data_IF_231738132799
#
_entry.id   IF_231738132799
#
_cell.length_a   1.000
_cell.length_b   1.000
_cell.length_c   1.000
_cell.angle_alpha   90.00
_cell.angle_beta   90.00
_cell.angle_gamma   90.00
#
_symmetry.space_group_name_H-M   'P 1'
#
loop_
_entity.id
_entity.type
_entity.pdbx_description
1 polymer ?
#
# COMPACT_ATOMS: atom_id res chain seq x y z
N UNK A 1 19.52 -2.87 -7.02
CA UNK A 1 18.60 -2.63 -8.16
C UNK A 1 17.59 -1.80 -7.66
N UNK A 2 16.72 -2.54 -7.32
CA UNK A 2 15.11 -2.19 -6.53
C UNK A 2 15.05 -1.31 -5.42
N UNK A 3 16.71 -0.93 -4.61
CA UNK A 3 16.53 0.46 -4.35
C UNK A 3 16.86 1.89 -4.71
N UNK A 4 17.35 1.58 -5.88
CA UNK A 4 17.50 2.09 -6.78
C UNK A 4 15.83 2.55 -7.75
N UNK A 5 14.97 2.22 -8.04
CA UNK A 5 13.61 1.88 -8.33
C UNK A 5 12.85 2.66 -7.06
N UNK A 6 12.72 2.25 -5.89
CA UNK A 6 12.00 2.75 -4.77
C UNK A 6 12.44 4.43 -4.40
N UNK A 7 13.34 5.22 -4.60
CA UNK A 7 13.86 6.14 -4.97
C UNK A 7 13.41 6.56 -6.25
N UNK A 8 13.75 5.70 -7.12
CA UNK A 8 13.12 6.93 -8.46
C UNK A 8 11.29 6.99 -8.59
N UNK A 9 10.35 5.52 -8.15
CA UNK A 9 8.90 6.16 -7.70
C UNK A 9 8.83 6.96 -6.97
N UNK A 10 10.03 7.18 -5.74
CA UNK A 10 9.21 7.99 -4.54
C UNK A 10 9.32 9.45 -4.91
N UNK A 11 10.35 9.94 -6.02
CA UNK A 11 10.52 11.10 -6.01
C UNK A 11 9.77 11.90 -7.56
N UNK A 12 9.32 10.69 -8.43
CA UNK A 12 7.95 11.20 -9.59
C UNK A 12 6.58 11.47 -8.92
N UNK A 13 6.67 11.53 -8.11
CA UNK A 13 5.47 11.75 -7.27
C UNK A 13 5.23 13.41 -6.78
N UNK A 14 6.17 14.36 -6.72
CA UNK A 14 6.38 15.25 -6.17
C UNK A 14 7.09 16.96 -6.94
N UNK A 15 7.23 17.10 -8.00
CA UNK A 15 8.44 17.90 -8.26
C UNK A 15 7.84 18.07 -10.07
N UNK A 16 7.19 18.76 -10.12
CA UNK A 16 6.75 19.54 -11.76
C UNK A 16 7.83 20.00 -12.65
N UNK A 17 8.98 20.03 -12.20
CA UNK A 17 10.24 20.91 -12.93
C UNK A 17 11.40 20.15 -13.20
N UNK A 18 11.75 19.23 -12.59
CA UNK A 18 12.71 18.20 -13.02
C UNK A 18 12.65 16.61 -13.89
N UNK A 19 11.45 16.74 -14.45
CA UNK A 19 10.52 16.15 -15.00
C UNK A 19 11.48 14.89 -16.18
N UNK A 20 12.34 15.35 -16.80
CA UNK A 20 12.76 14.50 -18.41
C UNK A 20 14.28 13.70 -17.84
N UNK A 21 14.64 14.38 -16.90
CA UNK A 21 15.42 13.57 -16.77
C UNK A 21 15.72 12.56 -15.79
N UNK A 22 14.89 12.59 -14.66
CA UNK A 22 14.36 11.20 -13.78
C UNK A 22 13.10 10.75 -14.34
N UNK A 23 12.20 11.01 -15.18
CA UNK A 23 11.22 9.84 -16.37
C UNK A 23 12.29 9.33 -17.43
N UNK A 24 13.47 10.09 -17.74
CA UNK A 24 14.27 8.85 -18.60
C UNK A 24 15.46 7.98 -17.93
N UNK A 25 15.66 8.23 -16.76
CA UNK A 25 16.20 7.18 -15.75
C UNK A 25 15.19 5.95 -15.80
N UNK A 26 13.54 6.57 -15.15
CA UNK A 26 12.69 5.93 -14.79
C UNK A 26 12.35 4.97 -15.63
N UNK A 27 11.90 5.67 -17.00
CA UNK A 27 11.55 4.27 -18.46
C UNK A 27 13.07 3.81 -18.46
N UNK A 28 14.23 3.91 -18.33
CA UNK A 28 15.30 3.02 -18.46
C UNK A 28 15.31 2.14 -17.43
N UNK A 29 14.59 2.32 -16.37
CA UNK A 29 15.08 1.55 -15.35
C UNK A 29 13.68 0.27 -15.35
N UNK A 30 12.60 0.97 -16.01
CA UNK A 30 11.59 -0.29 -16.16
C UNK A 30 11.65 -1.32 -17.22
N UNK A 31 12.65 -0.54 -18.61
CA UNK A 31 12.87 -1.36 -19.35
C UNK A 31 13.98 -2.44 -19.24
N UNK A 32 14.69 -2.27 -17.96
CA UNK A 32 15.70 -2.62 -17.58
C UNK A 32 14.93 -4.26 -16.64
N UNK A 33 13.66 -4.00 -15.56
CA UNK A 33 13.30 -5.09 -15.00
C UNK A 33 11.97 -5.44 -16.00
N UNK A 34 11.64 -4.80 -17.31
CA UNK A 34 11.16 -5.95 -18.17
C UNK A 34 11.75 -6.65 -18.53
N UNK A 35 12.84 -6.65 -18.82
CA UNK A 35 14.23 -7.57 -19.32
C UNK A 35 14.08 -9.33 -18.45
N UNK A 36 13.77 -8.99 -17.32
CA UNK A 36 13.50 -10.59 -16.47
C UNK A 36 12.38 -10.75 -16.28
N UNK A 37 11.62 -11.46 -16.85
CA UNK A 37 10.01 -11.35 -17.06
C UNK A 37 9.67 -12.16 -15.22
N UNK A 38 10.28 -12.85 -14.70
CA UNK A 38 10.81 -12.87 -13.04
C UNK A 38 10.49 -11.64 -12.45
N UNK A 39 11.24 -10.83 -12.69
CA UNK A 39 11.53 -9.84 -11.88
C UNK A 39 10.30 -8.72 -11.34
N UNK A 40 8.81 -8.54 -12.73
CA UNK A 40 8.02 -8.13 -12.42
C UNK A 40 7.01 -8.95 -11.32
N UNK A 41 7.10 -10.22 -11.62
CA UNK A 41 6.32 -11.34 -10.62
C UNK A 41 6.81 -11.28 -9.23
N UNK A 42 7.94 -10.85 -9.39
CA UNK A 42 9.03 -11.04 -7.89
C UNK A 42 8.71 -9.52 -7.27
N UNK A 43 8.04 -8.21 -7.88
CA UNK A 43 8.24 -7.14 -7.65
C UNK A 43 6.69 -6.92 -7.17
N UNK A 44 5.82 -7.29 -7.78
CA UNK A 44 4.54 -7.68 -7.48
C UNK A 44 3.99 -8.67 -6.29
N UNK A 45 5.01 -9.68 -5.91
CA UNK A 45 4.64 -10.75 -4.80
C UNK A 45 5.20 -10.03 -3.74
N UNK A 46 6.33 -9.44 -3.76
CA UNK A 46 7.26 -8.95 -2.50
C UNK A 46 6.85 -7.87 -2.27
N UNK A 47 6.22 -7.05 -2.74
CA UNK A 47 5.99 -5.11 -2.33
C UNK A 47 4.33 -5.06 -2.46
N UNK A 48 3.34 -5.69 -3.39
CA UNK A 48 2.17 -5.59 -4.11
C UNK A 48 1.39 -6.60 -2.66
N UNK A 49 1.88 -7.82 -2.48
CA UNK A 49 0.86 -8.81 -1.82
C UNK A 49 1.65 -8.89 -0.30
N UNK A 50 2.71 -7.96 -0.19
CA UNK A 50 2.87 -7.82 1.28
C UNK A 50 2.49 -6.74 1.97
N UNK A 51 2.11 -6.87 3.14
CA UNK A 51 1.08 -6.09 3.98
C UNK A 51 1.70 -4.96 4.34
N UNK A 52 3.07 -4.61 4.68
CA UNK A 52 3.92 -3.82 5.01
C UNK A 52 4.56 -2.91 4.35
N UNK A 53 4.93 -3.54 2.91
CA UNK A 53 5.03 -3.15 1.74
C UNK A 53 4.52 -2.28 0.66
N UNK A 54 5.05 -1.08 0.35
CA UNK A 54 4.43 -0.37 -0.70
C UNK A 54 3.72 -0.77 -1.83
N UNK A 55 2.80 -0.46 -2.10
CA UNK A 55 2.43 -1.30 -3.90
C UNK A 55 3.43 -0.61 -5.16
N UNK A 56 4.83 -0.71 -5.30
CA UNK A 56 5.70 -0.29 -6.18
C UNK A 56 5.33 -0.96 -7.83
N UNK A 57 4.83 -2.23 -7.79
CA UNK A 57 4.18 -2.27 -9.36
C UNK A 57 3.30 -1.62 -9.68
N UNK A 58 1.80 -1.80 -8.52
CA UNK A 58 1.35 -0.58 -9.00
C UNK A 58 1.06 0.69 -9.06
N UNK A 59 1.80 1.39 -8.41
CA UNK A 59 2.57 2.61 -8.15
C UNK A 59 3.16 2.95 -9.76
N UNK A 60 4.22 2.20 -10.33
CA UNK A 60 5.00 2.10 -11.74
C UNK A 60 3.96 2.09 -12.82
N UNK A 61 2.53 1.28 -12.81
CA UNK A 61 1.77 0.91 -13.82
C UNK A 61 0.92 2.02 -13.95
N UNK A 62 0.77 3.02 -12.43
CA UNK A 62 -0.32 4.09 -12.64
C UNK A 62 0.35 5.14 -12.63
N UNK A 63 1.35 5.46 -12.41
CA UNK A 63 2.29 6.23 -13.01
C UNK A 63 2.49 6.61 -14.65
N UNK A 64 3.10 5.44 -14.93
CA UNK A 64 3.34 5.16 -16.37
C UNK A 64 1.78 5.38 -17.31
N UNK A 65 0.66 4.83 -16.61
CA UNK A 65 -0.39 5.27 -17.34
C UNK A 65 -1.09 6.68 -16.90
N UNK A 66 -0.54 7.50 -16.26
CA UNK A 66 -1.22 8.43 -16.19
C UNK A 66 0.16 9.52 -16.89
N UNK A 67 1.34 9.47 -17.23
CA UNK A 67 1.76 10.06 -18.20
C UNK A 67 1.57 9.46 -19.76
N UNK A 68 1.06 8.62 -19.89
CA UNK A 68 0.63 8.17 -21.28
C UNK A 68 -0.71 8.81 -21.17
N UNK A 69 -1.21 8.59 -20.77
CA UNK A 69 -2.72 9.74 -21.30
C UNK A 69 -2.43 11.21 -21.02
N UNK A 70 -1.49 11.81 -20.59
CA UNK A 70 -0.90 13.21 -20.75
C UNK A 70 -1.83 14.30 -20.56
N UNK A 71 -1.58 15.61 -19.79
CA UNK A 71 -2.77 16.41 -18.94
C UNK A 71 -3.16 16.95 -20.49
N UNK A 72 -4.40 17.12 -20.03
CA UNK A 72 -5.58 17.65 -21.05
C UNK A 72 -5.27 19.59 -21.19
N UNK A 73 -4.90 20.06 -20.44
CA UNK A 73 -4.75 21.76 -20.16
C UNK A 73 -3.31 21.50 -20.34
N UNK A 74 -3.10 22.38 -21.99
CA UNK A 74 -1.80 23.26 -22.42
C UNK A 74 -2.39 23.03 -23.86
N UNK A 75 -1.99 24.61 -23.97
CA UNK A 75 -1.61 25.00 -25.09
C UNK A 75 -1.10 24.64 -26.20
N UNK A 76 -1.52 24.68 -27.35
CA UNK A 76 -0.66 23.34 -28.56
C UNK A 76 0.38 24.02 -29.50
N UNK A 77 0.47 25.89 -28.98
CA UNK A 77 2.06 26.41 -29.34
C UNK A 77 3.50 26.21 -28.65
N UNK A 78 2.96 25.76 -27.69
CA UNK A 78 4.12 25.85 -26.86
C UNK A 78 5.35 24.59 -26.79
N UNK A 79 6.17 25.11 -25.89
CA UNK A 79 7.80 24.20 -26.43
C UNK A 79 7.51 22.98 -25.73
N UNK A 80 6.29 23.39 -24.94
CA UNK A 80 6.18 21.71 -23.77
C UNK A 80 4.81 20.73 -24.81
N UNK A 81 4.35 21.21 -25.94
CA UNK A 81 3.83 20.35 -26.51
C UNK A 81 4.82 19.45 -27.27
N UNK A 82 5.92 19.56 -27.89
CA UNK A 82 6.75 17.95 -28.29
C UNK A 82 7.55 17.30 -27.34
N UNK A 83 7.83 18.16 -25.97
CA UNK A 83 8.28 17.03 -25.05
C UNK A 83 7.11 16.35 -24.64
N UNK A 84 6.20 16.76 -24.47
CA UNK A 84 4.71 16.01 -23.80
C UNK A 84 4.84 14.70 -24.72
N UNK A 85 4.50 15.14 -26.38
CA UNK A 85 4.66 13.75 -27.32
C UNK A 85 5.50 12.68 -26.94
N UNK A 86 6.64 12.96 -26.46
CA UNK A 86 8.05 12.29 -26.39
C UNK A 86 7.59 11.50 -25.19
N UNK A 87 7.45 12.50 -24.17
CA UNK A 87 6.68 11.65 -22.83
C UNK A 87 6.11 10.50 -22.73
N UNK A 88 4.81 11.06 -23.80
CA UNK A 88 3.41 10.30 -24.07
C UNK A 88 3.68 8.40 -24.46
N UNK A 89 4.11 8.75 -25.65
CA UNK A 89 5.31 7.73 -26.08
C UNK A 89 6.11 6.54 -25.55
N UNK A 90 7.04 7.68 -24.84
CA UNK A 90 7.89 6.47 -24.01
C UNK A 90 7.40 5.67 -23.14
N UNK A 91 6.44 6.49 -22.18
CA UNK A 91 5.44 5.73 -21.39
C UNK A 91 4.76 4.92 -21.90
N UNK A 92 4.03 4.54 -22.72
CA UNK A 92 3.06 3.59 -23.57
C UNK A 92 4.17 2.50 -24.06
N UNK A 93 5.69 2.91 -24.17
CA UNK A 93 6.52 1.86 -24.77
C UNK A 93 6.79 1.12 -23.35
N UNK A 94 6.68 1.67 -22.36
CA UNK A 94 7.09 1.19 -21.09
C UNK A 94 5.99 0.19 -20.76
N UNK A 95 4.88 0.53 -21.01
CA UNK A 95 3.47 -0.23 -20.56
C UNK A 95 3.68 -1.31 -21.50
N UNK A 96 3.64 -1.60 -22.93
CA UNK A 96 4.45 -2.11 -23.92
C UNK A 96 5.00 -3.44 -23.61
N UNK A 97 6.05 -3.00 -22.73
CA UNK A 97 7.55 -3.61 -22.69
C UNK A 97 6.71 -4.12 -20.95
N UNK A 98 6.12 -3.87 -20.41
CA UNK A 98 5.62 -4.37 -19.09
C UNK A 98 4.67 -5.58 -19.59
N UNK A 99 3.68 -5.43 -20.44
CA UNK A 99 2.78 -6.49 -20.77
C UNK A 99 3.67 -7.61 -21.43
N UNK A 100 4.57 -7.17 -22.65
CA UNK A 100 5.32 -7.99 -22.94
C UNK A 100 6.22 -9.24 -22.18
N UNK A 101 6.65 -8.43 -21.44
CA UNK A 101 7.24 -9.16 -20.23
C UNK A 101 6.13 -10.42 -19.39
N UNK A 102 5.47 -9.31 -19.05
CA UNK A 102 4.03 -10.47 -18.30
C UNK A 102 3.58 -11.90 -19.17
N UNK A 103 3.57 -11.70 -20.22
CA UNK A 103 2.93 -13.10 -21.58
C UNK A 103 4.64 -13.80 -21.90
N UNK A 104 5.92 -13.12 -21.51
CA UNK A 104 6.49 -13.69 -21.95
C UNK A 104 7.14 -14.94 -20.30
N UNK A 105 6.53 -14.01 -19.37
CA UNK A 105 6.73 -14.98 -18.35
C UNK A 105 5.16 -16.25 -18.09
N UNK A 106 4.68 -16.36 -18.63
CA UNK A 106 3.46 -16.88 -18.64
C UNK A 106 3.79 -18.27 -19.65
N UNK A 107 4.09 -17.78 -20.89
CA UNK A 107 4.95 -18.99 -21.88
C UNK A 107 5.92 -19.08 -21.44
N UNK A 108 6.99 -18.87 -20.78
CA UNK A 108 8.19 -19.82 -19.72
C UNK A 108 7.54 -20.65 -18.43
N UNK A 109 6.43 -20.08 -18.04
CA UNK A 109 6.12 -21.15 -16.86
C UNK A 109 5.24 -22.35 -17.72
N UNK A 110 4.17 -22.32 -18.72
CA UNK A 110 3.36 -23.21 -19.45
C UNK A 110 4.60 -24.38 -20.00
N UNK A 111 5.44 -23.83 -20.44
CA UNK A 111 7.13 -24.87 -21.03
C UNK A 111 7.48 -25.33 -20.12
N UNK A 112 7.68 -24.91 -18.39
CA UNK A 112 7.81 -25.68 -17.38
C UNK A 112 6.84 -26.72 -17.16
N UNK A 113 5.44 -26.59 -17.17
CA UNK A 113 4.74 -27.39 -16.75
C UNK A 113 4.13 -28.50 -17.66
N UNK A 114 4.75 -28.50 -19.18
CA UNK A 114 4.53 -29.74 -19.75
C UNK A 114 4.78 -30.96 -19.29
N UNK A 115 4.61 -32.29 -18.98
CA UNK A 115 4.66 -32.92 -18.70
C UNK A 115 5.92 -33.70 -19.84
N UNK A 116 7.32 -33.75 -19.30
CA UNK A 116 7.72 -34.23 -20.50
C UNK A 116 7.76 -35.49 -20.67
N UNK A 117 7.24 -35.77 -22.14
CA UNK A 117 6.43 -36.98 -22.76
C UNK A 117 8.19 -37.40 -23.05
N UNK A 118 8.91 -37.69 -22.40
CA UNK A 118 10.24 -38.59 -22.58
C UNK A 118 9.67 -40.13 -21.94
N UNK A 119 9.47 -40.82 -23.37
CA UNK A 119 9.17 -42.15 -23.22
C UNK A 119 10.59 -42.80 -23.02
N UNK A 120 10.62 -43.41 -21.39
CA UNK A 120 11.45 -44.37 -21.43
C UNK A 120 10.30 -46.12 -20.92
N UNK A 121 10.43 -46.60 -21.11
CA UNK A 121 9.41 -47.79 -20.37
C UNK A 121 10.59 -48.52 -19.31
N UNK A 122 10.99 -48.92 -18.32
CA UNK A 122 11.11 -50.27 -17.54
C UNK A 122 10.24 -50.44 -16.46
N UNK A 123 9.94 -50.61 -16.25
CA UNK A 123 9.30 -51.99 -14.66
C UNK A 123 10.01 -51.01 -13.28
N UNK A 124 9.05 -50.93 -12.09
CA UNK A 124 9.58 -51.15 -11.26
C UNK A 124 8.78 -49.79 -9.84
N UNK A 125 7.99 -50.97 -8.75
CA UNK A 125 6.80 -50.33 -8.11
C UNK A 125 7.40 -49.57 -7.43
N UNK A 126 6.93 -48.37 -7.35
CA UNK A 126 6.98 -47.46 -6.12
C UNK A 126 6.10 -46.48 -5.84
N UNK A 127 4.89 -46.70 -4.99
CA UNK A 127 3.79 -45.77 -4.42
C UNK A 127 4.47 -45.00 -4.35
N UNK A 128 4.81 -43.09 -5.49
CA UNK A 128 4.73 -41.98 -5.36
C UNK A 128 3.44 -41.66 -5.13
N UNK A 129 2.86 -41.25 -3.69
CA UNK A 129 2.26 -40.12 -3.54
C UNK A 129 2.26 -39.00 -4.42
N UNK A 130 1.71 -38.84 -5.21
CA UNK A 130 1.13 -37.60 -6.06
C UNK A 130 0.19 -36.89 -5.08
N UNK A 131 1.21 -36.18 -4.09
CA UNK A 131 0.65 -35.21 -3.18
C UNK A 131 0.31 -34.19 -4.45
N UNK A 132 -1.33 -33.86 -4.91
CA UNK A 132 -1.45 -32.49 -5.63
C UNK A 132 -0.85 -30.96 -5.73
N UNK A 133 0.41 -31.45 -6.64
CA UNK A 133 1.24 -30.05 -7.01
C UNK A 133 0.09 -28.94 -7.62
N UNK A 134 -1.01 -29.38 -7.74
CA UNK A 134 -2.20 -28.19 -8.18
C UNK A 134 -3.25 -27.78 -7.60
N UNK A 135 -3.18 -28.59 -6.41
CA UNK A 135 -3.99 -27.71 -5.25
C UNK A 135 -2.97 -26.96 -3.89
N UNK A 136 -1.39 -27.24 -4.26
CA UNK A 136 -0.73 -26.27 -3.67
C UNK A 136 -0.68 -25.07 -3.68
N UNK A 137 -1.31 -25.37 -5.65
CA UNK A 137 -0.29 -24.03 -6.42
C UNK A 137 -1.91 -22.81 -6.52
N UNK A 138 -3.15 -23.53 -6.46
CA UNK A 138 -3.86 -22.96 -6.01
C UNK A 138 -4.31 -22.21 -5.05
N UNK A 139 -3.92 -22.54 -3.75
CA UNK A 139 -4.02 -22.69 -2.54
C UNK A 139 -2.93 -21.19 -2.58
N UNK A 140 -1.58 -21.35 -3.17
CA UNK A 140 -0.97 -20.30 -2.94
C UNK A 140 -1.24 -18.93 -3.92
N UNK A 141 -1.89 -19.43 -4.78
CA UNK A 141 -2.59 -18.25 -5.70
C UNK A 141 -3.41 -17.48 -5.15
N UNK A 142 -4.34 -18.00 -4.06
CA UNK A 142 -5.66 -17.64 -4.12
C UNK A 142 -4.79 -17.41 -2.42
N UNK A 143 -3.96 -17.32 -1.53
CA UNK A 143 -3.05 -16.20 -1.16
C UNK A 143 -2.54 -14.95 -1.01
N UNK A 144 -2.15 -15.40 -2.15
CA UNK A 144 -1.61 -14.09 -2.97
C UNK A 144 -2.68 -12.80 -2.79
N UNK A 145 -3.94 -13.46 -4.09
CA UNK A 145 -5.11 -12.53 -4.25
C UNK A 145 -5.54 -12.13 -2.93
N UNK A 146 -5.93 -12.98 -1.73
CA UNK A 146 -6.57 -12.53 -0.95
C UNK A 146 -5.43 -11.69 0.20
N UNK A 147 -4.50 -11.60 0.09
CA UNK A 147 -3.80 -10.84 0.81
C UNK A 147 -3.69 -9.59 0.18
N UNK A 148 -3.68 -9.45 -1.51
CA UNK A 148 -3.58 -8.18 -1.66
C UNK A 148 -5.01 -7.43 -1.56
N UNK A 149 -6.16 -7.91 -1.59
CA UNK A 149 -7.60 -7.69 -1.55
C UNK A 149 -7.57 -7.13 0.00
N UNK A 150 -7.35 -7.57 0.88
CA UNK A 150 -7.01 -7.53 2.13
C UNK A 150 -5.86 -5.77 2.41
N UNK A 151 -5.00 -5.61 1.90
CA UNK A 151 -4.33 -4.91 1.97
C UNK A 151 -4.88 -3.40 1.02
N UNK A 152 -5.31 -3.83 0.12
CA UNK A 152 -5.90 -2.74 -0.84
C UNK A 152 -7.16 -2.06 0.10
N UNK A 153 -8.16 -3.01 0.69
CA UNK A 153 -9.09 -2.32 1.53
C UNK A 153 -8.72 -2.35 2.90
N UNK A 154 -7.63 -2.26 3.13
CA UNK A 154 -6.66 -1.55 4.09
C UNK A 154 -6.76 0.03 4.26
N UNK A 155 -5.61 0.11 3.12
CA UNK A 155 -5.03 1.46 2.40
C UNK A 155 -6.37 2.01 1.75
N UNK A 156 -7.64 1.90 1.20
CA UNK A 156 -8.61 2.72 1.07
C UNK A 156 -9.78 3.22 2.44
N UNK A 157 -9.49 2.50 3.37
CA UNK A 157 -10.34 2.73 4.45
C UNK A 157 -9.16 3.78 5.54
N UNK A 158 -7.39 3.66 5.52
CA UNK A 158 -6.73 4.34 5.91
C UNK A 158 -7.25 6.07 5.00
N UNK A 159 -7.19 5.49 3.84
CA UNK A 159 -7.15 7.10 3.26
C UNK A 159 -8.39 7.89 3.62
N UNK A 160 -9.80 7.16 3.90
CA UNK A 160 -11.21 7.41 3.56
C UNK A 160 -10.85 8.28 5.68
N UNK A 161 -9.93 7.59 6.48
CA UNK A 161 -9.96 8.09 7.74
C UNK A 161 -9.52 9.37 7.78
N UNK A 162 -8.03 9.29 7.07
CA UNK A 162 -7.43 10.36 7.12
C UNK A 162 -8.19 11.69 6.07
N UNK A 163 -9.41 11.33 5.35
CA UNK A 163 -10.15 12.51 4.40
C UNK A 163 -11.09 12.77 5.72
N UNK A 164 -11.83 11.61 6.30
CA UNK A 164 -13.34 12.14 6.91
C UNK A 164 -12.95 10.69 8.36
N UNK A 165 -12.48 10.91 9.44
CA UNK A 165 -12.01 9.83 10.43
C UNK A 165 -13.11 9.49 10.47
N UNK A 166 -14.16 9.83 10.89
CA UNK A 166 -15.13 9.10 11.71
C UNK A 166 -16.05 8.19 10.37
N UNK A 167 -16.35 8.71 9.18
CA UNK A 167 -16.23 7.67 8.15
C UNK A 167 -15.54 6.36 8.34
N UNK A 168 -14.53 6.87 8.26
CA UNK A 168 -12.82 5.83 7.94
C UNK A 168 -13.35 4.97 8.77
N UNK A 169 -13.51 5.28 10.11
CA UNK A 169 -13.94 3.93 11.07
C UNK A 169 -15.39 3.54 10.96
N UNK A 170 -16.33 3.81 10.46
CA UNK A 170 -17.83 3.41 10.16
C UNK A 170 -17.40 2.25 8.63
N UNK A 171 -15.98 2.76 7.72
CA UNK A 171 -15.79 1.71 6.53
C UNK A 171 -14.79 0.76 7.33
N UNK A 172 -14.38 1.14 8.14
CA UNK A 172 -13.28 -0.32 9.08
C UNK A 172 -13.86 -1.42 9.80
N UNK A 173 -14.97 -0.79 10.35
CA UNK A 173 -16.23 -1.80 11.16
C UNK A 173 -16.92 -2.53 10.24
N UNK A 174 -17.52 -1.78 9.31
CA UNK A 174 -18.20 -2.01 8.02
C UNK A 174 -17.52 -3.31 7.10
N UNK A 175 -16.13 -3.19 7.10
CA UNK A 175 -14.97 -4.17 6.14
C UNK A 175 -15.08 -5.49 7.10
N UNK A 176 -15.14 -5.22 8.41
CA UNK A 176 -14.71 -6.12 9.60
C UNK A 176 -13.13 -6.17 10.09
N UNK A 177 -12.67 -5.13 9.09
CA UNK A 177 -11.09 -5.00 9.22
C UNK A 177 -10.36 -4.94 11.00
N UNK A 178 -11.68 -4.38 11.59
CA UNK A 178 -11.37 -4.47 13.66
C UNK A 178 -12.84 -5.17 13.82
N UNK A 179 -12.64 -5.41 14.79
CA UNK A 179 -13.53 -5.76 15.87
C UNK A 179 -14.58 -4.45 16.62
N UNK A 180 -15.71 -4.58 16.18
CA UNK A 180 -16.73 -3.33 16.84
C UNK A 180 -16.74 -2.96 18.37
N UNK A 181 -15.62 -2.91 18.85
CA UNK A 181 -15.67 -2.53 20.23
C UNK A 181 -14.61 -0.97 20.60
N UNK A 182 -14.58 -0.43 21.76
CA UNK A 182 -13.72 1.17 21.67
C UNK A 182 -12.75 0.31 21.95
N UNK A 183 -11.91 -0.49 22.61
CA UNK A 183 -10.91 -0.82 22.79
C UNK A 183 -9.68 -1.50 21.14
N UNK A 184 -10.49 -2.26 20.44
CA UNK A 184 -9.84 -2.79 19.21
C UNK A 184 -10.02 -1.59 18.20
N UNK A 185 -10.75 -0.39 18.06
CA UNK A 185 -10.36 0.66 17.08
C UNK A 185 -9.38 1.28 18.48
N UNK A 186 -9.13 1.81 19.19
CA UNK A 186 -8.11 2.37 19.83
C UNK A 186 -6.87 1.42 20.03
N UNK A 187 -6.86 0.53 19.68
CA UNK A 187 -5.92 -0.08 19.34
C UNK A 187 -4.92 0.13 17.52
N UNK A 188 -6.15 -0.47 17.01
CA UNK A 188 -5.79 0.11 15.90
C UNK A 188 -5.37 1.50 15.44
N UNK A 189 -5.89 2.54 16.12
CA UNK A 189 -5.63 3.75 16.04
C UNK A 189 -4.27 4.21 16.66
N UNK A 190 -3.52 3.26 17.71
CA UNK A 190 -1.99 3.56 18.05
C UNK A 190 -1.18 2.80 16.96
N UNK A 191 -1.45 1.32 16.74
CA UNK A 191 -0.58 0.66 16.06
C UNK A 191 -0.09 0.70 14.54
N UNK A 192 -0.96 1.35 14.06
CA UNK A 192 -1.11 1.70 12.33
C UNK A 192 -0.53 3.55 12.07
N UNK A 193 0.47 3.18 11.73
CA UNK A 193 1.59 3.97 11.38
C UNK A 193 1.04 5.35 9.99
N UNK A 194 0.47 4.58 9.26
CA UNK A 194 -0.06 5.52 8.25
C UNK A 194 -1.39 6.51 8.15
N UNK A 195 -1.71 6.38 9.96
CA UNK A 195 -2.96 7.26 9.93
C UNK A 195 -2.29 8.64 10.18
N UNK A 196 -3.23 9.66 9.92
CA UNK A 196 -2.52 10.82 9.97
C UNK A 196 -3.14 11.32 11.61
N UNK A 197 -2.31 11.77 12.03
CA UNK A 197 -1.97 12.28 13.81
C UNK A 197 -3.13 12.96 13.79
N UNK A 198 -3.05 14.17 13.33
CA UNK A 198 -4.00 15.53 13.20
C UNK A 198 -5.50 14.97 12.75
N UNK A 199 -5.71 13.62 12.56
CA UNK A 199 -7.12 13.19 12.12
C UNK A 199 -7.25 12.22 13.12
N UNK A 200 -6.25 11.48 14.08
CA UNK A 200 -6.86 10.93 15.30
C UNK A 200 -7.01 12.03 16.09
N UNK A 201 -6.69 12.68 16.21
CA UNK A 201 -6.79 13.91 17.46
C UNK A 201 -8.26 14.30 17.29
N UNK A 202 -8.40 15.04 16.15
CA UNK A 202 -9.73 15.02 14.99
C UNK A 202 -10.70 13.98 16.10
N UNK A 203 -10.58 12.80 15.32
CA UNK A 203 -11.45 11.84 16.02
C UNK A 203 -11.55 11.65 17.46
N UNK A 204 -10.43 11.29 18.54
CA UNK A 204 -10.43 11.27 19.58
C UNK A 204 -11.55 12.40 20.40
N UNK A 205 -11.34 13.70 19.74
CA UNK A 205 -12.13 15.11 20.14
C UNK A 205 -12.91 14.71 20.09
N UNK A 206 -14.02 13.91 19.39
CA UNK A 206 -15.33 13.99 19.11
C UNK A 206 -16.16 13.55 20.34
N UNK A 207 -17.79 14.09 20.17
CA UNK A 207 -18.68 14.12 21.16
C UNK A 207 -19.53 12.88 21.47
N UNK A 208 -19.50 12.30 20.44
CA UNK A 208 -20.26 11.66 20.26
C UNK A 208 -20.19 10.36 21.36
N UNK A 209 -20.73 8.98 21.27
CA UNK A 209 -21.00 8.13 22.48
C UNK A 209 -20.10 7.21 22.15
N UNK A 210 -19.74 6.79 20.51
CA UNK A 210 -18.42 5.68 20.36
C UNK A 210 -17.31 6.33 20.12
N UNK A 211 -16.77 7.68 19.17
CA UNK A 211 -15.60 8.28 19.52
C UNK A 211 -15.13 8.61 20.60
N UNK A 212 -16.34 9.06 21.57
CA UNK A 212 -15.51 9.33 23.04
C UNK A 212 -15.26 8.01 23.83
N UNK A 213 -16.04 6.84 24.01
CA UNK A 213 -15.55 5.46 24.43
C UNK A 213 -14.36 5.26 23.71
N UNK A 214 -13.98 5.49 22.67
CA UNK A 214 -12.65 4.96 21.84
C UNK A 214 -11.78 5.86 22.57
N UNK A 215 -11.79 7.04 22.68
CA UNK A 215 -10.73 8.12 23.41
C UNK A 215 -10.59 7.52 24.76
N UNK A 216 -11.54 7.31 25.81
CA UNK A 216 -11.35 6.44 26.53
C UNK A 216 -10.12 5.29 26.89
N UNK A 217 -10.62 4.28 25.93
CA UNK A 217 -9.77 2.92 25.69
C UNK A 217 -8.47 3.64 25.34
N UNK A 218 -8.85 4.64 24.11
CA UNK A 218 -7.10 4.79 24.07
C UNK A 218 -6.28 5.34 25.52
N UNK A 219 -6.71 5.74 25.80
CA UNK A 219 -5.73 6.90 27.07
C UNK A 219 -5.69 5.31 28.00
N UNK A 220 -6.97 4.79 28.00
CA UNK A 220 -6.42 3.72 29.06
C UNK A 220 -5.71 2.67 28.97
N UNK A 221 -5.63 2.49 27.85
CA UNK A 221 -4.70 1.89 27.29
C UNK A 221 -2.62 2.25 27.43
N UNK A 222 -2.71 3.72 27.78
CA UNK A 222 -1.23 4.00 28.17
C UNK A 222 -1.27 3.64 29.40
N UNK A 223 0.08 3.68 29.99
CA UNK A 223 1.00 3.18 31.58
C UNK A 223 1.65 4.45 31.94
N UNK A 224 1.19 5.52 32.24
CA UNK A 224 2.29 6.65 32.77
C UNK A 224 2.55 6.43 34.84
N UNK A 225 2.26 4.90 35.07
CA UNK A 225 2.60 5.00 36.25
C UNK A 225 4.50 5.05 36.07
N UNK A 226 4.82 5.88 37.24
CA UNK A 226 6.11 5.91 37.60
C UNK A 226 6.54 7.25 36.73
N UNK A 227 5.79 7.92 35.50
CA UNK A 227 6.42 8.45 34.45
C UNK A 227 6.20 9.78 35.68
N UNK A 228 7.32 10.99 35.20
CA UNK A 228 6.75 12.59 35.30
C UNK A 228 5.86 13.15 34.81
N UNK A 229 5.31 14.14 35.43
CA UNK A 229 4.22 14.57 34.55
C UNK A 229 4.72 15.07 33.39
N UNK A 230 5.77 15.80 32.49
CA UNK A 230 6.42 16.36 31.13
C UNK A 230 6.30 15.12 30.27
N UNK A 231 7.53 13.56 31.19
CA UNK A 231 7.27 12.37 30.29
C UNK A 231 5.92 12.12 29.78
N UNK A 232 4.93 12.06 30.48
CA UNK A 232 3.34 11.72 30.69
C UNK A 232 3.02 12.10 29.62
N UNK A 233 2.68 13.56 29.60
CA UNK A 233 2.13 14.10 28.83
C UNK A 233 2.64 14.50 27.32
N UNK A 234 4.24 14.23 27.14
CA UNK A 234 4.98 13.82 25.83
C UNK A 234 4.94 12.34 25.42
N UNK A 235 4.79 11.47 25.89
CA UNK A 235 4.59 9.96 25.76
C UNK A 235 2.77 9.91 24.94
N UNK A 236 2.22 10.81 25.98
CA UNK A 236 0.39 10.89 25.49
C UNK A 236 0.34 11.45 23.95
N UNK A 237 0.77 12.43 24.12
CA UNK A 237 0.85 13.47 23.00
C UNK A 237 1.77 12.86 21.26
N UNK A 238 2.34 11.81 21.71
CA UNK A 238 3.17 11.16 20.75
C UNK A 238 2.56 10.83 19.44
N UNK A 239 1.13 9.89 19.99
CA UNK A 239 -0.01 9.08 19.27
C UNK A 239 -0.74 10.20 18.26
N UNK A 240 -0.70 11.40 18.20
CA UNK A 240 -1.71 12.32 17.69
C UNK A 240 -1.67 13.41 17.67
N UNK A 241 -2.16 14.62 16.90
CA UNK A 241 -1.68 15.83 17.10
C UNK A 241 -2.98 16.30 18.10
N UNK A 242 -3.17 16.87 19.30
CA UNK A 242 -4.17 17.84 19.60
C UNK A 242 -4.84 18.79 18.61
N UNK A 243 -6.06 18.18 18.93
CA UNK A 243 -7.33 19.51 18.22
C UNK A 243 -7.05 20.85 18.37
N UNK A 244 -7.44 21.75 17.60
CA UNK A 244 -7.71 23.19 17.69
C UNK A 244 -8.88 23.84 18.72
N UNK A 245 -9.54 22.88 18.66
CA UNK A 245 -10.82 23.32 19.55
C UNK A 245 -10.85 23.23 20.75
N UNK A 246 -10.76 24.64 21.79
CA UNK A 246 -11.06 24.17 23.31
C UNK A 246 -11.45 22.89 23.84
N UNK A 247 -13.12 22.99 23.47
CA UNK A 247 -13.70 21.50 23.94
C UNK A 247 -13.18 20.50 23.64
N UNK A 248 -12.27 20.77 22.79
CA UNK A 248 -11.94 18.90 22.13
C UNK A 248 -10.95 18.42 22.89
N UNK A 249 -9.83 19.60 23.01
CA UNK A 249 -8.36 19.39 24.19
C UNK A 249 -8.94 19.84 25.41
N UNK A 250 -10.27 19.97 26.33
CA UNK A 250 -10.35 19.93 27.00
C UNK A 250 -11.21 18.63 27.73
N UNK A 251 -11.39 18.08 27.03
CA UNK A 251 -12.00 16.75 26.91
C UNK A 251 -11.11 15.99 26.70
N UNK A 252 -9.94 15.76 25.79
CA UNK A 252 -9.05 14.84 26.18
C UNK A 252 -8.11 14.83 27.58
N UNK A 253 -7.84 16.34 27.48
CA UNK A 253 -6.61 16.44 28.91
C UNK A 253 -7.53 15.83 30.34
N UNK A 254 -8.73 15.94 30.57
CA UNK A 254 -9.50 15.69 31.35
C UNK A 254 -9.40 14.48 31.21
N UNK A 255 -10.03 13.23 30.62
CA UNK A 255 -9.48 12.16 30.44
C UNK A 255 -7.83 11.43 30.75
N UNK A 256 -6.90 12.01 30.30
CA UNK A 256 -5.37 12.60 30.62
C UNK A 256 -5.00 12.75 32.00
N UNK A 257 -6.10 13.08 32.83
CA UNK A 257 -5.76 13.93 34.57
C UNK A 257 -6.23 12.88 34.78
N UNK A 258 -7.03 11.95 34.84
CA UNK A 258 -7.96 10.95 35.35
C UNK A 258 -6.98 9.80 35.66
N UNK A 259 -5.69 9.22 34.92
CA UNK A 259 -5.78 8.33 34.28
C UNK A 259 -3.98 7.85 34.85
#
# INVERSE_FOLDING_TARGET
MVVKLLLVIYFLGDVGLFYNHIFTLFCRMVEKVCKDSQMLVDLYVNYDCDLEAPNLFERMVTTLSRLAQGNQHVDPNSVTASQMGSVKGSSLQCLVNVLKSLVDWEKTRRELEKPSNGKHPIDGEVSSREFDESTIREDLHNNFEKAKAHKSTMEAVIAEFNRKPVKGIEQMLSNRLVENTPTSVAHFLRITPSLDKAMIGDFLGQHEEFPLAVMHAYVDSMKFSGMKFDSAIREFLRGFRLPGEAQKIDRIMEKFAER
#
